data_IF_700375971487
#
_entry.id   IF_700375971487
#
_cell.length_a   1.000
_cell.length_b   1.000
_cell.length_c   1.000
_cell.angle_alpha   90.00
_cell.angle_beta   90.00
_cell.angle_gamma   90.00
#
_symmetry.space_group_name_H-M   'P 1'
#
loop_
_entity.id
_entity.type
_entity.pdbx_description
1 polymer ?
#
# COMPACT_ATOMS: atom_id res chain seq x y z
N UNK A 1 -2.15 -0.01 4.14
CA UNK A 1 -2.87 0.99 3.07
C UNK A 1 -3.38 2.17 4.03
N UNK A 2 -3.11 3.42 4.32
CA UNK A 2 -3.83 4.06 4.52
C UNK A 2 -4.72 5.14 3.65
N UNK A 3 -4.58 5.11 2.37
CA UNK A 3 -4.75 5.89 1.13
C UNK A 3 -6.30 5.74 0.85
N UNK A 4 -7.19 4.58 1.62
CA UNK A 4 -8.88 4.37 1.57
C UNK A 4 -9.03 3.94 -0.26
N UNK A 5 -8.14 3.67 -0.73
CA UNK A 5 -8.21 2.84 -2.37
C UNK A 5 -8.20 1.61 -2.18
N UNK A 6 -9.73 1.11 -2.19
CA UNK A 6 -9.55 -0.59 -2.50
C UNK A 6 -9.24 -1.03 -3.72
N UNK A 7 -8.08 -2.04 -3.71
CA UNK A 7 -7.32 -2.28 -4.87
C UNK A 7 -7.78 -3.45 -5.54
N UNK A 8 -8.95 -3.89 -4.97
CA UNK A 8 -10.00 -4.67 -6.24
C UNK A 8 -11.10 -4.30 -6.81
N UNK A 9 -11.57 -2.89 -6.16
CA UNK A 9 -12.01 -2.29 -7.19
C UNK A 9 -10.94 -1.68 -8.14
N UNK A 10 -10.06 -1.40 -7.73
CA UNK A 10 -8.69 -0.92 -9.17
C UNK A 10 -8.96 -1.74 -9.96
N UNK A 11 -8.34 -3.22 -9.59
CA UNK A 11 -8.20 -4.04 -10.22
C UNK A 11 -9.37 -4.24 -11.33
N UNK A 12 -10.62 -4.55 -10.99
CA UNK A 12 -12.19 -4.57 -11.51
C UNK A 12 -11.82 -3.88 -12.46
N UNK A 13 -12.05 -1.78 -12.33
CA UNK A 13 -11.95 -1.13 -13.20
C UNK A 13 -10.46 -1.47 -14.15
N UNK A 14 -9.79 -1.46 -13.87
CA UNK A 14 -8.64 -1.82 -14.89
C UNK A 14 -8.87 -2.85 -15.97
N UNK A 15 -9.14 -4.20 -15.12
CA UNK A 15 -9.31 -4.88 -16.37
C UNK A 15 -10.77 -4.57 -17.86
N UNK A 16 -11.73 -3.92 -16.88
CA UNK A 16 -12.80 -4.15 -17.39
C UNK A 16 -12.43 -2.63 -18.64
N UNK A 17 -11.71 -1.57 -18.51
CA UNK A 17 -11.34 -0.53 -18.74
C UNK A 17 -9.85 -1.32 -20.18
N UNK A 18 -9.40 -2.18 -19.85
CA UNK A 18 -8.41 -2.38 -20.33
C UNK A 18 -8.83 -3.50 -22.00
N UNK A 19 -9.85 -4.39 -21.70
CA UNK A 19 -10.61 -5.06 -22.89
C UNK A 19 -10.64 -4.64 -23.73
N UNK A 20 -10.32 -4.48 -25.20
CA UNK A 20 -10.12 -4.11 -26.60
C UNK A 20 -9.23 -3.49 -26.50
N UNK A 21 -8.28 -3.15 -25.58
CA UNK A 21 -7.24 -1.85 -25.88
C UNK A 21 -5.45 -2.54 -26.05
N UNK A 22 -3.89 -2.03 -25.85
CA UNK A 22 -3.19 -2.48 -25.94
C UNK A 22 -2.60 -2.73 -24.60
N UNK A 23 -3.43 -2.51 -23.83
CA UNK A 23 -3.58 -3.10 -21.70
C UNK A 23 -4.16 -4.18 -22.11
N UNK A 24 -5.01 -4.89 -22.72
CA UNK A 24 -5.68 -6.22 -23.10
C UNK A 24 -4.67 -6.96 -22.32
N UNK A 25 -5.09 -7.70 -21.17
CA UNK A 25 -3.97 -8.58 -20.53
C UNK A 25 -2.81 -8.27 -19.86
N UNK A 26 -2.56 -7.01 -19.39
CA UNK A 26 -1.90 -6.61 -18.60
C UNK A 26 -1.97 -6.71 -17.10
N UNK A 27 -0.90 -6.85 -16.41
CA UNK A 27 -1.18 -7.19 -14.75
C UNK A 27 -1.29 -5.57 -14.18
N UNK A 28 -1.74 -5.57 -13.60
CA UNK A 28 -1.80 -4.41 -12.24
C UNK A 28 -1.65 -4.66 -11.22
N UNK A 29 -0.12 -3.99 -10.49
CA UNK A 29 0.46 -4.38 -9.41
C UNK A 29 0.50 -3.55 -8.37
N UNK A 30 0.14 -4.01 -7.34
CA UNK A 30 0.04 -3.00 -6.17
C UNK A 30 1.48 -3.40 -5.42
N UNK A 31 2.64 -1.99 -5.28
CA UNK A 31 3.58 -1.87 -4.46
C UNK A 31 3.25 -1.04 -2.98
N UNK A 32 2.94 -2.14 -1.79
CA UNK A 32 2.72 -1.57 -0.64
C UNK A 32 3.84 -1.72 0.56
N UNK A 33 4.26 -0.18 0.85
CA UNK A 33 5.01 -0.10 1.55
C UNK A 33 4.28 -0.35 3.26
N UNK A 34 4.97 -0.94 4.11
CA UNK A 34 4.08 -0.91 5.77
C UNK A 34 4.25 0.62 6.09
N UNK A 35 3.28 0.83 7.06
CA UNK A 35 3.16 1.61 7.94
C UNK A 35 4.63 1.50 8.85
N UNK A 36 5.48 2.47 9.35
CA UNK A 36 6.56 2.33 10.06
C UNK A 36 6.10 3.02 11.84
N UNK A 37 6.22 2.37 12.55
CA UNK A 37 5.60 3.56 14.28
C UNK A 37 6.94 3.74 14.62
N UNK A 38 7.07 4.55 15.42
CA UNK A 38 8.31 4.61 16.92
C UNK A 38 7.43 5.11 18.15
N UNK A 39 8.02 4.31 18.86
CA UNK A 39 7.90 4.70 20.20
C UNK A 39 8.68 4.59 21.11
N UNK A 40 8.66 6.21 21.47
CA UNK A 40 9.54 6.76 22.59
C UNK A 40 10.20 5.85 23.60
N UNK A 41 9.54 5.46 23.92
CA UNK A 41 10.07 4.51 25.08
C UNK A 41 10.80 2.93 24.55
N UNK A 42 10.26 2.58 23.23
CA UNK A 42 10.61 1.31 23.07
C UNK A 42 11.84 1.04 21.38
N UNK A 43 11.90 2.32 20.86
CA UNK A 43 12.20 2.60 19.42
C UNK A 43 11.26 2.35 18.25
N UNK A 44 11.53 2.47 17.21
CA UNK A 44 11.41 1.77 16.06
C UNK A 44 10.44 0.29 16.16
N UNK A 45 9.44 0.67 15.17
CA UNK A 45 8.25 -0.92 14.92
C UNK A 45 7.91 -1.08 14.29
N UNK A 46 8.22 -2.37 13.46
CA UNK A 46 7.14 -2.80 12.00
C UNK A 46 5.78 -3.01 12.65
N UNK A 47 4.95 -2.24 13.03
CA UNK A 47 3.44 -3.08 13.36
C UNK A 47 2.54 -2.98 11.97
N UNK A 48 2.20 -3.93 11.61
CA UNK A 48 1.50 -4.14 10.56
C UNK A 48 -0.62 -3.79 10.83
N UNK A 49 -0.58 -3.62 12.09
CA UNK A 49 -1.98 -2.67 12.27
C UNK A 49 -1.93 -1.71 12.84
N UNK A 50 -3.29 -1.03 12.18
CA UNK A 50 -3.59 0.32 12.27
C UNK A 50 -2.98 0.72 13.72
N UNK A 51 -2.98 -0.30 14.87
CA UNK A 51 -3.06 0.53 16.46
C UNK A 51 -2.03 1.30 16.66
N UNK A 52 -2.80 2.70 17.54
CA UNK A 52 -1.50 3.34 17.84
C UNK A 52 -1.32 3.07 19.17
N UNK A 53 -0.98 1.64 19.51
CA UNK A 53 -0.49 1.53 20.75
C UNK A 53 0.48 0.51 20.77
N UNK A 54 1.76 1.03 21.74
CA UNK A 54 2.91 -0.07 21.52
C UNK A 54 2.36 -1.46 22.32
N UNK A 55 3.15 -2.70 21.18
CA UNK A 55 2.68 -3.69 21.70
C UNK A 55 3.03 -4.39 22.96
N UNK A 56 4.55 -3.81 22.90
CA UNK A 56 5.79 -3.95 23.96
C UNK A 56 5.45 -3.24 25.13
N UNK A 57 4.94 -2.36 25.25
CA UNK A 57 5.08 -1.29 26.64
C UNK A 57 3.62 -0.89 26.62
N UNK A 58 2.55 -0.91 25.95
CA UNK A 58 1.27 -0.34 25.78
C UNK A 58 1.44 1.13 25.54
N UNK A 59 2.38 2.28 26.20
CA UNK A 59 2.71 3.53 25.09
C UNK A 59 1.62 3.87 24.00
N UNK A 60 1.98 5.08 23.76
CA UNK A 60 1.32 5.29 22.51
C UNK A 60 2.87 5.08 21.23
N UNK A 61 1.99 5.11 19.93
CA UNK A 61 2.83 4.82 18.40
C UNK A 61 2.82 6.40 17.63
N UNK A 62 3.72 6.54 17.74
CA UNK A 62 3.76 7.51 16.57
C UNK A 62 4.21 7.10 15.23
N UNK A 63 3.14 7.53 14.39
CA UNK A 63 3.50 7.44 12.84
C UNK A 63 4.53 8.00 11.71
N UNK A 64 5.80 7.35 11.81
CA UNK A 64 6.92 7.64 11.30
C UNK A 64 6.71 8.26 9.50
N UNK A 65 6.40 6.93 8.82
CA UNK A 65 5.81 7.18 7.67
C UNK A 65 4.82 5.78 7.26
N UNK A 66 3.84 6.85 6.01
CA UNK A 66 2.80 6.17 6.12
C UNK A 66 2.60 6.70 4.32
N UNK A 67 2.26 5.42 3.21
CA UNK A 67 2.09 6.12 1.91
C UNK A 67 0.60 6.47 2.10
N UNK A 68 0.28 7.77 1.84
CA UNK A 68 -1.26 8.26 1.84
C UNK A 68 -1.65 8.52 0.70
N UNK A 69 -1.05 8.05 -0.82
CA UNK A 69 -1.43 8.28 -1.99
C UNK A 69 -1.21 7.09 -2.86
N UNK A 70 -2.14 7.31 -4.39
CA UNK A 70 -1.73 5.98 -4.96
C UNK A 70 -0.98 6.93 -6.29
N UNK A 71 0.34 6.31 -6.50
CA UNK A 71 1.46 6.82 -7.78
C UNK A 71 1.87 5.55 -8.73
N UNK A 72 1.79 6.19 -9.49
CA UNK A 72 2.02 5.06 -10.59
C UNK A 72 3.84 5.07 -10.70
N UNK A 73 4.06 4.15 -10.32
CA UNK A 73 5.86 3.76 -10.25
C UNK A 73 5.96 3.27 -11.59
N UNK A 74 5.98 2.25 -12.30
CA UNK A 74 6.23 2.42 -13.49
C UNK A 74 4.85 1.46 -14.46
N UNK A 75 5.75 1.45 -15.75
CA UNK A 75 4.71 0.75 -16.76
C UNK A 75 5.74 0.04 -18.12
N UNK A 76 5.75 -0.99 -17.53
CA UNK A 76 6.70 -2.12 -18.97
C UNK A 76 5.78 -3.02 -20.03
N UNK A 77 6.20 -2.87 -20.96
CA UNK A 77 5.83 -3.76 -21.87
C UNK A 77 5.89 -5.05 -21.96
N UNK A 78 4.75 -5.95 -21.81
CA UNK A 78 4.70 -7.21 -21.99
C UNK A 78 5.69 -7.85 -23.12
N UNK A 79 6.80 -8.26 -22.67
CA UNK A 79 7.58 -8.59 -24.09
C UNK A 79 7.14 -10.03 -24.64
N UNK A 80 6.30 -9.95 -25.65
CA UNK A 80 5.83 -11.45 -25.85
C UNK A 80 7.30 -12.08 -26.52
#
# INVERSE_FOLDING_TARGET
MLSGVAPEALEFAFSALGAGTVAEGAALVFETEPARFDCGSCGELDHGRLEFVCPRCGGPLRLLHASRDLLLCSVTPSSS
#
